data_IF_360020010399
#
_entry.id   IF_360020010399
#
_cell.length_a   1.000
_cell.length_b   1.000
_cell.length_c   1.000
_cell.angle_alpha   90.00
_cell.angle_beta   90.00
_cell.angle_gamma   90.00
#
_symmetry.space_group_name_H-M   'P 1'
#
loop_
_entity.id
_entity.type
_entity.pdbx_description
1 polymer ?
#
# COMPACT_ATOMS: atom_id res chain seq x y z
N UNK A 1 22.19 -8.46 4.27
CA UNK A 1 21.16 -7.92 3.80
C UNK A 1 20.02 -7.66 4.95
N UNK A 2 19.45 -6.50 5.34
CA UNK A 2 18.76 -6.32 6.46
C UNK A 2 17.14 -6.55 5.40
N UNK A 3 16.12 -7.56 6.38
CA UNK A 3 14.90 -7.45 5.57
C UNK A 3 14.16 -5.65 5.34
N UNK A 4 13.45 -5.79 4.79
CA UNK A 4 12.39 -4.86 4.38
C UNK A 4 11.51 -4.37 5.34
N UNK A 5 11.27 -2.87 5.46
CA UNK A 5 10.68 -2.54 6.89
C UNK A 5 9.41 -1.98 5.96
N UNK A 6 8.41 -2.64 5.87
CA UNK A 6 7.00 -2.03 5.36
C UNK A 6 5.85 -1.71 6.45
N UNK A 7 5.24 -0.78 6.98
CA UNK A 7 4.28 -0.95 7.39
C UNK A 7 3.07 -1.08 7.19
N UNK A 8 3.10 -2.06 8.24
CA UNK A 8 1.21 -2.37 8.07
C UNK A 8 0.08 -1.72 8.67
N UNK A 9 -0.63 -1.10 7.62
CA UNK A 9 -2.04 -0.26 8.24
C UNK A 9 -3.03 -1.62 9.30
N UNK A 10 -2.69 -2.91 9.32
CA UNK A 10 -3.73 -3.51 10.01
C UNK A 10 -3.19 -3.53 11.75
N UNK A 11 -2.00 -3.54 11.72
CA UNK A 11 -1.01 -3.15 13.04
C UNK A 11 -1.99 -2.22 13.54
N UNK A 12 -2.56 -1.71 14.57
CA UNK A 12 -3.60 -0.69 15.12
C UNK A 12 -2.28 0.08 16.04
N UNK A 13 -1.50 -0.70 17.15
CA UNK A 13 -0.82 -0.17 17.72
C UNK A 13 0.31 0.38 17.10
N UNK A 14 0.83 -0.04 15.58
CA UNK A 14 1.96 0.53 15.31
C UNK A 14 1.74 2.19 14.50
N UNK A 15 -0.01 1.89 13.83
CA UNK A 15 -0.01 3.21 13.67
C UNK A 15 -0.19 4.16 14.58
N UNK A 16 -0.90 3.98 15.68
CA UNK A 16 -0.89 4.63 16.87
C UNK A 16 0.31 5.50 17.54
N UNK A 17 1.30 4.40 17.48
CA UNK A 17 3.04 4.84 17.73
C UNK A 17 3.12 5.95 17.04
N UNK A 18 2.82 5.93 15.47
CA UNK A 18 3.33 6.79 14.46
C UNK A 18 2.57 7.94 13.75
N UNK A 19 1.56 7.66 14.60
CA UNK A 19 0.65 9.46 14.41
C UNK A 19 -0.67 8.70 13.09
N UNK A 20 -0.49 7.55 13.02
CA UNK A 20 -1.13 7.06 11.60
C UNK A 20 -2.43 6.69 11.16
N UNK A 21 -3.43 7.54 10.77
CA UNK A 21 -4.18 6.76 10.23
C UNK A 21 -5.09 6.10 9.40
N UNK A 22 -4.70 4.80 9.82
CA UNK A 22 -5.27 3.40 9.56
C UNK A 22 -6.32 3.71 7.88
N UNK A 23 -7.46 4.59 7.68
CA UNK A 23 -8.50 4.47 7.55
C UNK A 23 -8.07 5.92 6.12
N UNK A 24 -7.29 6.20 5.84
CA UNK A 24 -6.56 6.95 5.28
C UNK A 24 -6.35 6.86 4.08
N UNK A 25 -5.98 5.68 3.62
CA UNK A 25 -5.67 4.66 2.17
C UNK A 25 -6.89 4.42 2.56
N UNK A 26 -8.21 4.51 2.67
CA UNK A 26 -9.23 4.15 2.44
C UNK A 26 -10.19 5.22 2.14
N UNK A 27 -9.68 6.36 2.17
CA UNK A 27 -10.55 7.82 1.18
C UNK A 27 -10.31 8.03 -0.06
N UNK A 28 -11.23 8.09 -0.80
CA UNK A 28 -10.90 8.26 -2.21
C UNK A 28 -9.90 10.04 -2.46
N UNK A 29 -9.01 9.43 -2.97
CA UNK A 29 -7.91 10.59 -3.39
C UNK A 29 -8.44 11.57 -4.77
N UNK A 30 -8.89 11.05 -5.92
CA UNK A 30 -9.21 11.63 -6.94
C UNK A 30 -9.97 12.79 -6.87
N UNK A 31 -11.20 12.45 -6.03
CA UNK A 31 -11.74 14.36 -5.63
C UNK A 31 -11.25 15.34 -4.88
N UNK A 32 -10.33 14.71 -3.89
CA UNK A 32 -9.71 15.41 -3.06
C UNK A 32 -8.90 16.07 -4.08
N UNK A 33 -8.23 15.57 -5.30
CA UNK A 33 -7.03 16.08 -5.96
C UNK A 33 -7.13 16.74 -6.32
N UNK A 34 -8.51 16.51 -6.94
CA UNK A 34 -9.27 17.78 -8.27
C UNK A 34 -9.71 18.94 -7.49
N UNK A 35 -10.51 19.05 -6.07
CA UNK A 35 -10.03 20.33 -5.55
C UNK A 35 -8.76 20.63 -5.04
N UNK A 36 -7.96 20.61 -5.53
CA UNK A 36 -6.47 21.11 -5.32
C UNK A 36 -5.69 20.49 -3.97
N UNK A 37 -6.31 20.02 -3.03
CA UNK A 37 -6.34 19.54 -2.12
C UNK A 37 -5.37 18.23 -1.71
N UNK A 38 -4.93 18.15 -0.41
CA UNK A 38 -3.41 17.32 -0.60
C UNK A 38 -4.20 15.45 -0.54
N UNK A 39 -4.24 14.24 -0.98
CA UNK A 39 -4.82 12.89 -0.69
C UNK A 39 -4.18 12.89 1.21
N UNK A 40 -5.41 12.40 1.57
CA UNK A 40 -5.35 11.17 3.05
C UNK A 40 -4.29 10.64 3.15
N UNK A 41 -4.69 9.00 1.97
CA UNK A 41 -3.27 8.16 2.28
C UNK A 41 -2.08 9.02 2.02
N UNK A 42 -1.45 10.02 1.07
CA UNK A 42 -0.54 10.77 1.48
C UNK A 42 0.39 10.90 2.60
N UNK A 43 -0.56 11.56 3.71
CA UNK A 43 0.18 11.66 4.74
C UNK A 43 0.66 10.58 5.55
N UNK A 44 -0.16 9.57 5.20
CA UNK A 44 0.35 8.11 5.81
C UNK A 44 1.63 7.95 5.16
N UNK A 45 1.71 7.92 3.80
CA UNK A 45 3.21 7.51 3.21
C UNK A 45 3.64 8.34 3.35
N UNK A 46 3.86 9.30 3.47
CA UNK A 46 4.78 10.67 4.36
C UNK A 46 5.28 10.31 6.06
N UNK A 47 3.87 9.80 6.71
CA UNK A 47 4.53 9.46 8.14
C UNK A 47 5.46 7.93 8.01
N UNK A 48 5.03 7.07 6.81
CA UNK A 48 6.31 6.11 7.23
C UNK A 48 7.50 6.00 6.76
N UNK A 49 7.45 6.74 5.67
CA UNK A 49 8.79 7.45 4.65
C UNK A 49 9.72 7.70 6.09
N UNK A 50 9.08 8.90 7.10
CA UNK A 50 9.79 9.73 8.33
C UNK A 50 9.63 8.74 9.67
N UNK A 51 9.35 7.52 9.58
CA UNK A 51 9.48 6.55 10.16
C UNK A 51 10.50 5.43 9.56
N UNK A 52 11.18 6.09 8.20
CA UNK A 52 12.33 5.39 8.00
C UNK A 52 11.58 3.43 7.60
N UNK A 53 10.51 3.63 7.02
CA UNK A 53 10.25 2.68 6.29
C UNK A 53 10.13 2.58 4.64
N UNK A 54 10.43 1.34 4.34
CA UNK A 54 10.35 1.36 2.74
C UNK A 54 9.64 1.35 1.81
N UNK A 55 7.98 0.34 2.60
CA UNK A 55 6.98 0.96 2.16
C UNK A 55 5.48 0.78 3.31
N UNK A 56 4.40 0.61 2.71
CA UNK A 56 3.28 0.50 3.48
C UNK A 56 2.31 -0.70 3.07
N UNK A 57 2.27 -1.38 3.90
CA UNK A 57 0.83 -2.86 3.74
C UNK A 57 -0.34 -1.71 3.90
N UNK A 58 -0.89 -1.18 2.60
CA UNK A 58 -2.72 -0.49 3.33
C UNK A 58 -3.61 -1.49 2.81
N UNK A 59 -4.60 -1.07 3.83
CA UNK A 59 -5.65 -2.09 3.66
C UNK A 59 -6.83 -1.83 2.09
N UNK A 60 -7.45 -2.48 1.61
CA UNK A 60 -8.27 -2.65 0.34
C UNK A 60 -9.46 -2.34 0.95
N UNK A 61 -9.76 -1.03 -0.02
CA UNK A 61 -11.33 -0.70 0.01
C UNK A 61 -12.23 -1.54 -0.79
N UNK A 62 -11.95 -2.04 -1.96
CA UNK A 62 -13.25 -2.93 -2.37
C UNK A 62 -13.01 -4.48 -2.33
N UNK A 63 -12.03 -4.70 -1.61
CA UNK A 63 -11.69 -6.33 -1.21
C UNK A 63 -11.85 -6.40 0.51
N UNK A 64 -12.75 -6.69 1.09
CA UNK A 64 -12.48 -7.26 2.63
C UNK A 64 -11.12 -8.04 2.73
N UNK A 65 -10.71 -7.89 3.53
CA UNK A 65 -9.80 -8.25 4.26
C UNK A 65 -8.30 -8.16 2.70
N UNK A 66 -8.85 -7.63 1.91
CA UNK A 66 -7.39 -7.79 0.91
C UNK A 66 -6.79 -6.41 1.29
N UNK A 67 -5.72 -6.71 0.50
CA UNK A 67 -4.45 -5.57 0.94
C UNK A 67 -3.53 -5.02 -0.32
N UNK A 68 -3.04 -4.05 -0.24
CA UNK A 68 -1.92 -3.17 -1.16
C UNK A 68 -0.24 -3.29 -0.66
N UNK A 69 0.78 -4.21 -1.27
CA UNK A 69 1.88 -3.64 -1.08
C UNK A 69 2.12 -2.09 -1.61
N UNK A 70 2.68 -1.26 -1.28
CA UNK A 70 3.57 -0.18 -1.67
C UNK A 70 4.80 0.12 -1.29
N UNK A 71 5.66 -0.14 -2.18
CA UNK A 71 7.22 0.09 -1.81
C UNK A 71 7.19 1.49 -2.38
N UNK A 72 8.04 2.49 -1.50
CA UNK A 72 8.64 3.88 -1.44
C UNK A 72 9.75 3.66 -3.03
N UNK A 73 10.47 2.57 -2.71
CA UNK A 73 12.04 2.28 -3.69
C UNK A 73 11.69 0.69 -3.55
N UNK A 74 12.43 0.72 -4.81
CA UNK A 74 13.01 -0.88 -4.65
C UNK A 74 14.36 -1.48 -5.57
N UNK A 75 14.56 -2.37 -5.46
CA UNK A 75 15.91 -2.77 -6.54
C UNK A 75 16.84 -1.62 -6.81
N UNK A 76 17.30 -0.72 -5.95
CA UNK A 76 18.04 0.50 -5.54
C UNK A 76 18.87 0.26 -4.46
N UNK A 77 19.86 0.37 -4.79
CA UNK A 77 21.54 0.44 -3.70
C UNK A 77 20.75 0.90 -1.99
N UNK A 78 20.76 -0.17 -1.37
CA UNK A 78 20.22 -0.10 0.25
C UNK A 78 18.72 -0.29 0.61
N UNK A 79 17.82 -0.28 -0.57
CA UNK A 79 16.20 -0.33 -0.81
C UNK A 79 16.21 -2.14 -0.76
N UNK A 80 14.75 -2.37 -0.19
CA UNK A 80 14.40 -4.01 -0.64
C UNK A 80 14.69 -4.50 -2.00
N UNK A 81 14.77 -5.86 -2.25
CA UNK A 81 14.98 -6.17 -3.72
C UNK A 81 13.61 -6.87 -3.46
N UNK A 82 13.24 -6.86 -4.66
CA UNK A 82 11.73 -7.76 -5.60
C UNK A 82 12.36 -8.53 -6.68
N UNK A 83 12.21 -9.92 -6.61
CA UNK A 83 12.70 -10.37 -7.82
C UNK A 83 11.01 -11.46 -8.29
N UNK A 84 10.92 -11.97 -9.42
CA UNK A 84 9.94 -12.57 -9.57
C UNK A 84 10.10 -13.85 -9.36
N UNK A 85 9.11 -14.83 -8.71
CA UNK A 85 8.61 -15.25 -8.07
C UNK A 85 7.87 -16.71 -9.03
N UNK A 86 8.47 -17.37 -9.51
CA UNK A 86 7.82 -18.50 -10.55
C UNK A 86 7.77 -18.41 -11.81
N UNK A 87 6.80 -18.51 -12.88
CA UNK A 87 6.92 -18.22 -14.26
C UNK A 87 5.51 -17.05 -14.06
N UNK A 88 4.95 -16.36 -15.06
CA UNK A 88 4.27 -15.65 -14.95
C UNK A 88 3.16 -16.66 -15.37
N UNK A 89 1.62 -16.57 -15.01
CA UNK A 89 0.12 -17.30 -15.28
C UNK A 89 -0.55 -16.14 -15.62
N UNK A 90 -1.15 -17.13 -16.96
CA UNK A 90 -2.00 -16.17 -17.61
C UNK A 90 -3.56 -15.72 -16.82
N UNK A 91 -3.95 -15.13 -16.92
CA UNK A 91 -5.35 -14.47 -16.10
C UNK A 91 -6.14 -14.17 -17.65
N UNK A 92 -7.05 -14.98 -17.29
CA UNK A 92 -8.08 -14.75 -19.01
C UNK A 92 -9.52 -13.61 -17.70
N UNK A 93 -9.78 -12.74 -18.41
CA UNK A 93 -10.75 -12.10 -17.29
C UNK A 93 -12.32 -12.75 -18.31
N UNK A 94 -12.98 -12.67 -16.62
CA UNK A 94 -14.30 -13.36 -17.40
C UNK A 94 -15.57 -12.41 -18.11
N UNK A 95 -16.43 -12.78 -18.85
CA UNK A 95 -17.10 -11.97 -19.81
C UNK A 95 -17.99 -10.59 -19.43
N UNK A 96 -18.32 -11.04 -18.06
CA UNK A 96 -18.75 -9.98 -17.73
C UNK A 96 -17.94 -8.91 -16.87
N UNK A 97 -16.56 -8.49 -17.34
CA UNK A 97 -15.62 -7.60 -16.76
C UNK A 97 -14.81 -8.30 -15.14
N UNK A 98 -13.73 -7.75 -14.65
CA UNK A 98 -13.15 -8.00 -13.73
C UNK A 98 -14.34 -8.52 -12.28
N UNK A 99 -14.49 -10.14 -12.07
CA UNK A 99 -14.94 -10.40 -11.02
C UNK A 99 -13.93 -10.94 -10.11
N UNK A 100 -13.45 -9.89 -8.82
CA UNK A 100 -12.56 -9.90 -8.04
C UNK A 100 -13.28 -11.16 -6.98
N UNK A 101 -13.07 -12.34 -7.66
CA UNK A 101 -13.39 -13.71 -6.63
C UNK A 101 -12.49 -13.96 -6.15
N UNK A 102 -12.01 -13.31 -5.34
CA UNK A 102 -11.11 -14.05 -3.93
C UNK A 102 -12.34 -14.53 -3.02
#
# INVERSE_FOLDING_TARGET
>A
MSNAFVLDQHDEQACERLGIDRNASNLPWRPTLAAGEEPPSWRTADAARAAGADGIIDRSRLIPGGWHLNLFRWNTLGGPSVEVSGDPVEITLSDDGPKWGL
#
